data_IF_018339698341
#
_entry.id   IF_018339698341
#
_cell.length_a   1.000
_cell.length_b   1.000
_cell.length_c   1.000
_cell.angle_alpha   90.00
_cell.angle_beta   90.00
_cell.angle_gamma   90.00
#
_symmetry.space_group_name_H-M   'P 1'
#
loop_
_entity.id
_entity.type
_entity.pdbx_description
1 polymer ?
#
# COMPACT_ATOMS: atom_id res chain seq x y z
N UNK A 1 -14.02 -22.39 4.52
CA UNK A 1 -14.16 -21.56 3.42
C UNK A 1 -13.28 -20.38 3.34
N UNK A 2 -13.29 -19.55 4.30
CA UNK A 2 -12.53 -18.12 4.71
C UNK A 2 -10.86 -18.89 4.09
N UNK A 3 -10.68 -19.78 4.63
CA UNK A 3 -9.07 -20.18 4.33
C UNK A 3 -8.56 -20.34 2.81
N UNK A 4 -9.67 -20.74 2.14
CA UNK A 4 -9.43 -20.93 0.75
C UNK A 4 -9.28 -19.88 -0.23
N UNK A 5 -10.02 -18.89 0.38
CA UNK A 5 -10.47 -17.48 -0.62
C UNK A 5 -9.13 -16.91 0.06
N UNK A 6 -8.88 -16.79 1.37
CA UNK A 6 -7.30 -15.92 1.64
C UNK A 6 -6.52 -16.55 0.86
N UNK A 7 -5.99 -17.95 0.16
CA UNK A 7 -5.11 -18.41 -0.22
C UNK A 7 -5.14 -18.00 -1.65
N UNK A 8 -6.04 -17.86 -2.71
CA UNK A 8 -6.42 -17.62 -3.81
C UNK A 8 -6.50 -16.16 -3.77
N UNK A 9 -6.81 -15.28 -3.23
CA UNK A 9 -6.37 -13.48 -2.72
C UNK A 9 -5.16 -13.47 -2.23
N UNK A 10 -3.99 -14.45 -2.00
CA UNK A 10 -2.95 -14.42 -1.49
C UNK A 10 -2.04 -13.93 -2.54
N UNK A 11 -1.76 -14.99 -3.43
CA UNK A 11 -1.48 -14.70 -5.65
C UNK A 11 -1.51 -13.36 -5.86
N UNK A 12 -2.75 -12.65 -5.60
CA UNK A 12 -3.02 -11.73 -6.01
C UNK A 12 -2.25 -10.41 -5.41
N UNK A 13 -2.42 -10.82 -4.13
CA UNK A 13 -1.56 -9.21 -3.44
C UNK A 13 -0.38 -9.73 -3.51
N UNK A 14 0.51 -10.96 -3.66
CA UNK A 14 1.61 -10.52 -3.92
C UNK A 14 1.90 -10.25 -5.39
N UNK A 15 1.29 -10.18 -6.55
CA UNK A 15 1.60 -9.88 -7.35
C UNK A 15 1.44 -8.34 -8.01
N UNK A 16 0.33 -7.87 -7.35
CA UNK A 16 0.09 -5.65 -7.18
C UNK A 16 1.63 -5.59 -6.44
N UNK A 17 1.40 -6.28 -5.31
CA UNK A 17 3.04 -5.45 -4.58
C UNK A 17 4.16 -5.68 -5.11
N UNK A 18 4.82 -6.58 -5.92
CA UNK A 18 5.82 -6.69 -6.89
C UNK A 18 5.94 -6.14 -7.78
N UNK A 19 4.01 -5.39 -8.27
CA UNK A 19 4.19 -4.44 -9.17
C UNK A 19 4.37 -2.90 -9.06
N UNK A 20 4.08 -2.88 -7.69
CA UNK A 20 4.22 -1.51 -7.12
C UNK A 20 5.16 -1.62 -6.52
N UNK A 21 6.27 -2.20 -6.08
CA UNK A 21 7.36 -2.41 -5.70
C UNK A 21 8.72 -2.15 -6.40
N UNK A 22 8.01 -2.13 -7.91
CA UNK A 22 8.69 -2.48 -9.41
C UNK A 22 9.83 -0.94 -9.98
N UNK A 23 9.43 -0.44 -8.99
CA UNK A 23 9.81 0.70 -9.63
C UNK A 23 10.93 1.52 -8.10
N UNK A 24 12.34 1.36 -8.66
CA UNK A 24 12.72 1.72 -7.23
C UNK A 24 12.50 3.06 -6.94
N UNK A 25 11.84 4.11 -7.95
CA UNK A 25 11.75 5.39 -6.94
C UNK A 25 10.27 5.77 -6.19
N UNK A 26 8.90 4.66 -6.30
CA UNK A 26 7.99 4.56 -5.62
C UNK A 26 8.24 3.46 -4.50
N UNK A 27 9.14 2.21 -4.28
CA UNK A 27 9.22 1.53 -3.48
C UNK A 27 9.28 1.87 -2.44
N UNK A 28 9.30 3.16 -1.62
CA UNK A 28 9.38 3.44 -0.14
C UNK A 28 7.51 3.92 0.03
N UNK A 29 7.32 4.54 -1.32
CA UNK A 29 5.85 4.87 -1.08
C UNK A 29 5.08 3.71 -1.07
N UNK A 30 5.23 2.32 -2.03
CA UNK A 30 4.57 1.34 -1.94
C UNK A 30 4.65 0.89 -0.41
N UNK A 31 5.83 0.70 0.17
CA UNK A 31 6.25 0.20 1.53
C UNK A 31 5.23 1.04 2.55
N UNK A 32 5.43 2.23 2.94
CA UNK A 32 4.71 2.95 3.59
C UNK A 32 3.12 3.08 3.60
N UNK A 33 2.57 2.85 1.90
CA UNK A 33 1.13 2.24 1.87
C UNK A 33 0.33 1.17 2.65
N UNK A 34 1.50 0.04 2.42
CA UNK A 34 1.26 -1.17 2.66
C UNK A 34 1.45 -1.25 4.08
N UNK A 35 2.45 -0.88 4.88
CA UNK A 35 2.33 -0.63 5.97
C UNK A 35 1.46 -0.01 7.27
N UNK A 36 1.25 1.06 6.61
CA UNK A 36 -0.39 1.80 6.82
C UNK A 36 -1.74 1.19 7.16
N UNK A 37 -1.82 0.67 5.72
CA UNK A 37 -2.53 -0.48 5.05
C UNK A 37 -3.32 -1.74 6.90
N UNK A 38 -1.85 -2.51 6.39
CA UNK A 38 -1.91 -3.87 6.93
C UNK A 38 -1.70 -3.44 8.49
N UNK A 39 -1.29 -2.28 9.72
CA UNK A 39 -1.38 -1.50 10.69
C UNK A 39 -2.82 -1.46 11.07
N UNK A 40 -3.50 -1.58 10.75
CA UNK A 40 -5.38 -1.69 10.87
C UNK A 40 -5.39 -0.22 12.06
N UNK A 41 -4.39 0.97 11.57
CA UNK A 41 -4.16 2.04 12.07
C UNK A 41 -6.32 2.93 11.65
N UNK A 42 -6.68 2.95 12.75
CA UNK A 42 -8.47 4.17 12.65
C UNK A 42 -7.85 5.39 13.15
N UNK A 43 -7.88 6.41 11.89
CA UNK A 43 -7.78 7.43 12.94
C UNK A 43 -8.50 8.69 12.45
N UNK A 44 -9.82 9.48 13.41
CA UNK A 44 -11.03 9.60 13.06
C UNK A 44 -12.34 8.85 12.48
N UNK A 45 -12.21 7.50 12.98
CA UNK A 45 -13.18 6.19 12.67
C UNK A 45 -13.27 5.79 10.81
N UNK A 46 -11.72 6.55 10.52
CA UNK A 46 -11.78 6.11 9.16
C UNK A 46 -10.54 5.02 9.24
N UNK A 47 -10.96 4.22 8.59
CA UNK A 47 -10.18 3.11 8.24
C UNK A 47 -8.78 2.68 7.65
N UNK A 48 -7.69 1.87 8.05
CA UNK A 48 -6.39 1.73 7.11
C UNK A 48 -6.25 1.91 5.90
N UNK A 49 -7.60 0.91 5.08
CA UNK A 49 -7.29 1.27 3.53
C UNK A 49 -7.52 2.66 2.75
N UNK A 50 -8.08 3.82 3.77
CA UNK A 50 -7.88 4.93 2.92
C UNK A 50 -6.42 5.77 3.70
N UNK A 51 -6.39 5.43 4.83
CA UNK A 51 -5.17 6.33 5.16
C UNK A 51 -3.94 5.67 4.38
N UNK A 52 -4.02 4.61 4.24
CA UNK A 52 -3.25 3.73 3.29
C UNK A 52 -3.04 4.25 1.42
N UNK A 53 -4.28 4.93 1.11
CA UNK A 53 -4.05 5.03 -0.27
C UNK A 53 -3.96 6.66 -0.03
N UNK A 54 -4.26 7.39 0.99
CA UNK A 54 -3.55 8.86 1.56
C UNK A 54 -1.94 9.08 1.77
N UNK A 55 -1.17 8.10 2.35
CA UNK A 55 -0.34 7.49 3.13
C UNK A 55 0.79 7.92 1.40
N UNK A 56 0.42 6.53 0.68
CA UNK A 56 0.81 5.93 -0.88
C UNK A 56 0.85 7.85 -1.78
N UNK A 57 -0.59 8.28 -2.07
CA UNK A 57 -0.51 9.14 -2.78
C UNK A 57 0.44 10.39 -2.33
N UNK A 58 0.30 10.90 -1.07
CA UNK A 58 1.31 11.32 -0.33
C UNK A 58 2.68 11.53 -0.62
N UNK A 59 3.65 10.32 -0.80
CA UNK A 59 4.66 9.57 -0.32
C UNK A 59 4.85 9.69 -2.44
N UNK A 60 4.27 9.41 -3.06
CA UNK A 60 4.06 9.70 -4.77
C UNK A 60 4.73 11.04 -5.22
N UNK A 61 3.55 11.57 -4.35
CA UNK A 61 3.66 13.30 -4.32
C UNK A 61 5.07 13.81 -4.07
N UNK A 62 5.30 13.16 -2.94
CA UNK A 62 6.69 14.30 -2.62
C UNK A 62 7.81 13.60 -2.80
N UNK A 63 7.98 12.23 -3.84
CA UNK A 63 9.04 11.48 -4.14
C UNK A 63 8.88 12.17 -5.92
N UNK A 64 7.74 12.41 -6.32
CA UNK A 64 7.89 13.08 -7.70
C UNK A 64 8.02 14.29 -7.72
N UNK A 65 7.46 15.18 -6.49
CA UNK A 65 8.11 16.69 -6.41
C UNK A 65 9.83 16.79 -6.32
N UNK A 66 10.29 15.55 -5.66
CA UNK A 66 11.71 15.87 -5.43
C UNK A 66 12.51 15.74 -6.45
N UNK A 67 11.63 14.73 -7.43
CA UNK A 67 12.76 14.75 -8.88
C UNK A 67 12.38 15.76 -9.93
N UNK A 68 11.92 17.18 -9.40
CA UNK A 68 11.96 18.30 -10.08
C UNK A 68 13.25 19.18 -9.42
#
# INVERSE_FOLDING_TARGET
MLSIAALALFGSIMNGLSIAMGEAREREAALVTFMVTASGMTLFSIGSAFWGIVAGVLTLMILNVKSR
#
